data_IF_523727974552
#
_entry.id   IF_523727974552
#
_cell.length_a   1.000
_cell.length_b   1.000
_cell.length_c   1.000
_cell.angle_alpha   90.00
_cell.angle_beta   90.00
_cell.angle_gamma   90.00
#
_symmetry.space_group_name_H-M   'P 1'
#
loop_
_entity.id
_entity.type
_entity.pdbx_description
1 polymer ?
#
# COMPACT_ATOMS: atom_id res chain seq x y z
N UNK A 1 -5.64 14.42 1.61
CA UNK A 1 -4.46 15.40 1.26
C UNK A 1 -3.66 15.26 2.60
N UNK A 2 -2.60 15.42 1.95
CA UNK A 2 -1.13 15.53 3.42
C UNK A 2 -0.07 14.09 3.16
N UNK A 3 -0.60 13.33 2.78
CA UNK A 3 -0.24 11.89 2.38
C UNK A 3 1.19 12.08 1.79
N UNK A 4 2.05 12.74 1.11
CA UNK A 4 2.74 13.16 0.73
C UNK A 4 3.88 13.69 1.80
N UNK A 5 3.46 14.45 2.47
CA UNK A 5 4.43 14.95 3.67
C UNK A 5 4.22 14.35 4.96
N UNK A 6 3.15 13.37 5.07
CA UNK A 6 2.95 12.71 6.00
C UNK A 6 3.79 11.96 6.13
N UNK A 7 3.98 10.94 5.17
CA UNK A 7 5.08 9.95 4.80
C UNK A 7 6.02 9.76 4.46
N UNK A 8 6.50 11.29 4.15
CA UNK A 8 8.08 12.07 3.54
C UNK A 8 8.43 11.50 2.40
N UNK A 9 7.39 11.33 1.19
CA UNK A 9 7.61 10.63 0.29
C UNK A 9 8.77 11.48 -0.70
N UNK A 10 8.83 11.92 -0.39
CA UNK A 10 10.33 13.30 -0.91
C UNK A 10 11.62 12.59 -0.94
N UNK A 11 11.33 12.27 0.60
CA UNK A 11 12.86 11.13 0.86
C UNK A 11 13.32 9.31 0.14
N UNK A 12 12.09 9.20 -0.20
CA UNK A 12 12.05 8.08 -0.58
C UNK A 12 11.61 7.89 -2.49
N UNK A 13 12.06 8.81 -2.59
CA UNK A 13 11.47 9.02 -4.48
C UNK A 13 13.11 8.78 -4.51
N UNK A 14 13.32 7.90 -5.66
CA UNK A 14 14.54 7.93 -5.54
C UNK A 14 15.17 7.87 -7.50
N UNK A 15 14.16 8.54 -8.78
CA UNK A 15 14.36 8.86 -9.71
C UNK A 15 12.53 9.61 -9.98
N UNK A 16 12.61 11.02 -11.14
CA UNK A 16 11.64 11.35 -11.43
C UNK A 16 11.19 12.35 -10.16
N UNK A 17 9.82 13.00 -10.62
CA UNK A 17 9.48 14.32 -9.59
C UNK A 17 7.91 13.62 -8.71
N UNK A 18 7.49 13.70 -7.83
CA UNK A 18 6.30 13.06 -7.25
C UNK A 18 4.82 13.82 -7.68
N UNK A 19 3.97 13.54 -8.94
CA UNK A 19 3.21 13.97 -9.23
C UNK A 19 2.26 12.72 -9.93
N UNK A 20 0.49 12.71 -8.89
CA UNK A 20 -0.16 11.81 -9.77
C UNK A 20 -1.48 12.09 -10.70
N UNK A 21 -1.41 13.37 -10.88
CA UNK A 21 -2.15 14.01 -11.92
C UNK A 21 -1.65 15.40 -12.20
N UNK A 22 -1.98 15.42 -13.77
CA UNK A 22 -2.55 16.77 -14.18
C UNK A 22 -3.63 16.71 -14.77
N UNK A 23 -4.08 18.31 -15.53
CA UNK A 23 -5.52 17.99 -16.08
C UNK A 23 -4.99 17.41 -17.17
N UNK A 24 -4.33 16.63 -17.69
CA UNK A 24 -4.58 16.29 -19.25
C UNK A 24 -4.32 14.50 -18.45
N UNK A 25 -3.53 13.97 -17.86
CA UNK A 25 -3.09 12.67 -17.70
C UNK A 25 -2.94 12.31 -16.43
N UNK A 26 -3.13 10.85 -15.98
CA UNK A 26 -2.96 10.44 -14.94
C UNK A 26 -1.06 9.94 -14.54
N UNK A 27 -0.61 9.69 -13.30
CA UNK A 27 0.76 9.25 -13.32
C UNK A 27 -0.02 8.18 -12.19
N UNK A 28 1.48 7.33 -12.17
CA UNK A 28 1.78 6.72 -11.14
C UNK A 28 3.37 6.92 -10.79
N UNK A 29 3.22 6.45 -9.19
CA UNK A 29 5.05 6.13 -8.78
C UNK A 29 5.20 4.86 -8.38
N UNK A 30 6.00 4.00 -9.26
CA UNK A 30 5.89 2.61 -8.76
C UNK A 30 6.77 2.39 -8.10
N UNK A 31 6.77 1.55 -7.20
CA UNK A 31 8.35 0.88 -6.69
C UNK A 31 9.62 0.65 -7.53
N UNK A 32 11.01 0.63 -6.60
CA UNK A 32 11.71 0.56 -7.99
C UNK A 32 11.21 -0.76 -8.41
N UNK A 33 11.02 -1.89 -7.78
CA UNK A 33 11.16 -2.98 -8.89
C UNK A 33 10.10 -3.64 -9.76
N UNK A 34 9.06 -3.31 -9.03
CA UNK A 34 7.55 -2.90 -10.24
C UNK A 34 8.38 -1.68 -11.26
N UNK A 35 9.05 -0.76 -11.47
CA UNK A 35 9.72 -0.08 -12.34
C UNK A 35 10.72 -1.21 -13.47
N UNK A 36 11.67 -1.59 -12.65
CA UNK A 36 12.34 -2.41 -13.41
C UNK A 36 11.70 -3.71 -14.01
N UNK A 37 11.11 -4.36 -13.64
CA UNK A 37 10.22 -5.42 -13.66
C UNK A 37 9.29 -5.02 -15.35
N UNK A 38 9.11 -3.91 -15.02
CA UNK A 38 7.60 -3.74 -16.44
C UNK A 38 8.62 -2.57 -17.14
N UNK A 39 9.58 -2.12 -16.88
CA UNK A 39 10.36 -1.55 -17.99
C UNK A 39 9.93 -0.07 -17.85
N UNK A 40 9.19 0.50 -16.48
CA UNK A 40 8.84 1.81 -17.00
C UNK A 40 9.68 2.90 -15.96
N UNK A 41 9.88 3.75 -16.59
CA UNK A 41 10.97 4.73 -16.63
C UNK A 41 10.08 6.01 -15.92
N UNK A 42 10.20 7.24 -15.77
CA UNK A 42 9.88 8.49 -15.02
C UNK A 42 10.04 9.31 -16.82
N UNK A 43 9.09 9.93 -16.76
CA UNK A 43 8.69 10.66 -18.29
C UNK A 43 8.53 9.93 -19.34
N UNK A 44 8.59 8.40 -19.36
CA UNK A 44 8.43 7.11 -20.30
C UNK A 44 7.85 7.34 -20.97
N UNK A 45 7.26 7.27 -22.46
CA UNK A 45 6.51 7.00 -23.13
C UNK A 45 5.58 6.00 -23.38
N UNK A 46 5.97 4.69 -23.08
CA UNK A 46 5.55 3.68 -22.59
C UNK A 46 4.32 4.00 -21.15
N UNK A 47 3.05 3.45 -21.55
CA UNK A 47 1.70 4.15 -20.15
C UNK A 47 1.86 2.63 -19.39
N UNK A 48 1.83 2.52 -17.86
CA UNK A 48 1.67 1.56 -17.07
C UNK A 48 0.16 1.53 -17.29
N UNK A 49 -0.24 -0.05 -17.42
CA UNK A 49 -1.54 -0.67 -17.49
C UNK A 49 -2.09 -0.99 -16.38
N UNK A 50 -2.95 -0.28 -15.79
CA UNK A 50 -3.26 -1.21 -14.24
C UNK A 50 -4.91 -1.87 -14.91
N UNK A 51 -4.78 -3.17 -14.40
CA UNK A 51 -6.24 -3.81 -14.78
C UNK A 51 -6.59 -3.88 -13.14
N UNK A 52 -8.16 -3.85 -12.99
CA UNK A 52 -8.71 -4.01 -11.42
C UNK A 52 -10.07 -4.67 -11.76
N UNK A 53 -10.60 -6.34 -11.20
CA UNK A 53 -11.73 -6.92 -11.82
C UNK A 53 -13.25 -6.09 -11.49
N UNK A 54 -13.80 -6.09 -12.24
CA UNK A 54 -15.39 -5.75 -12.02
C UNK A 54 -15.84 -6.16 -10.79
N UNK A 55 -16.42 -4.85 -10.44
CA UNK A 55 -17.17 -5.66 -8.73
C UNK A 55 -18.25 -6.34 -9.11
N UNK A 56 -19.29 -5.94 -10.39
CA UNK A 56 -20.23 -6.44 -10.46
C UNK A 56 -20.25 -7.27 -11.90
N UNK A 57 -21.17 -8.41 -11.61
CA UNK A 57 -20.97 -9.30 -13.16
C UNK A 57 -19.88 -10.72 -13.01
N UNK A 58 -20.25 -11.83 -13.81
CA UNK A 58 -19.97 -12.66 -14.05
C UNK A 58 -18.48 -12.68 -15.15
N UNK A 59 -17.63 -13.30 -14.68
CA UNK A 59 -16.48 -13.18 -15.90
C UNK A 59 -16.58 -14.18 -16.56
N UNK A 60 -16.68 -13.06 -18.00
CA UNK A 60 -17.09 -13.96 -19.35
C UNK A 60 -15.85 -14.83 -19.81
N UNK A 61 -16.02 -15.81 -19.41
CA UNK A 61 -14.70 -16.72 -19.96
C UNK A 61 -14.32 -16.61 -21.89
N UNK A 62 -15.21 -16.47 -22.38
CA UNK A 62 -15.45 -16.25 -23.58
C UNK A 62 -14.59 -14.73 -24.20
N UNK A 63 -14.50 -13.60 -22.82
CA UNK A 63 -13.44 -12.15 -23.21
C UNK A 63 -13.56 -11.84 -21.98
N UNK A 64 -12.49 -12.84 -21.69
CA UNK A 64 -11.61 -12.04 -20.11
C UNK A 64 -12.03 -10.62 -20.23
N UNK A 65 -11.55 -9.97 -20.90
CA UNK A 65 -11.15 -8.77 -21.11
C UNK A 65 -12.12 -7.28 -20.36
N UNK A 66 -13.17 -8.20 -20.71
CA UNK A 66 -14.65 -7.15 -20.58
C UNK A 66 -15.15 -7.47 -18.95
N UNK A 67 -14.53 -8.47 -18.53
CA UNK A 67 -14.03 -8.67 -17.04
C UNK A 67 -13.44 -7.57 -15.86
N UNK A 68 -12.92 -6.62 -16.39
CA UNK A 68 -11.45 -5.96 -15.97
C UNK A 68 -11.77 -4.51 -16.56
N UNK A 69 -12.03 -3.42 -15.16
CA UNK A 69 -11.24 -2.15 -15.48
C UNK A 69 -9.75 -1.74 -15.72
N UNK A 70 -9.67 -0.95 -16.90
CA UNK A 70 -8.47 -0.92 -17.21
C UNK A 70 -8.33 0.44 -17.32
N UNK A 71 -7.35 1.00 -16.78
CA UNK A 71 -6.74 2.58 -16.47
C UNK A 71 -4.79 2.65 -16.96
N UNK A 72 -5.10 3.59 -17.78
CA UNK A 72 -3.57 3.44 -17.53
C UNK A 72 -2.92 4.84 -17.59
N UNK A 73 -2.03 4.76 -16.85
CA UNK A 73 -0.91 5.78 -16.28
C UNK A 73 0.21 5.91 -16.56
N UNK A 74 1.16 7.14 -16.56
CA UNK A 74 2.41 7.22 -16.62
C UNK A 74 3.27 7.36 -15.61
N UNK A 75 4.03 7.04 -16.40
CA UNK A 75 5.39 6.95 -14.40
C UNK A 75 6.05 8.62 -14.45
N UNK A 76 5.50 9.02 -13.46
CA UNK A 76 5.72 9.95 -13.19
C UNK A 76 7.52 10.50 -11.89
N UNK A 77 7.46 9.41 -11.12
CA UNK A 77 8.79 9.17 -10.40
C UNK A 77 8.66 7.91 -9.93
N UNK A 78 9.85 7.24 -9.66
CA UNK A 78 9.97 5.91 -8.72
C UNK A 78 10.50 6.14 -7.33
N UNK A 79 10.09 5.08 -6.76
CA UNK A 79 10.21 5.04 -4.94
C UNK A 79 10.85 3.96 -4.65
N UNK A 80 11.74 3.78 -3.15
CA UNK A 80 11.99 2.84 -2.97
C UNK A 80 12.59 3.38 -1.22
N UNK A 81 11.61 2.36 -0.49
CA UNK A 81 12.03 2.17 0.95
C UNK A 81 13.09 1.31 1.50
N UNK A 82 13.34 0.59 0.25
CA UNK A 82 14.13 -0.52 0.33
C UNK A 82 13.63 -2.12 1.01
N UNK A 83 12.64 -1.87 1.19
CA UNK A 83 12.08 -3.40 1.43
C UNK A 83 11.01 -4.09 0.29
N UNK A 84 11.58 -5.16 -0.11
CA UNK A 84 11.14 -6.02 -1.41
C UNK A 84 9.37 -6.17 -1.41
N UNK A 85 9.21 -6.08 -0.31
CA UNK A 85 7.42 -5.79 -0.02
C UNK A 85 6.99 -5.24 -0.66
N UNK A 86 7.27 -4.03 -0.47
CA UNK A 86 6.39 -1.92 -1.00
C UNK A 86 7.51 -2.33 -2.63
N UNK A 87 8.61 -2.39 -2.91
CA UNK A 87 9.72 -1.65 -3.88
C UNK A 87 9.05 -2.29 -5.08
N UNK A 88 8.59 -3.97 -5.06
CA UNK A 88 8.28 -4.68 -5.55
C UNK A 88 6.80 -5.11 -6.02
N UNK A 89 5.76 -4.51 -5.52
CA UNK A 89 4.35 -4.68 -5.49
C UNK A 89 3.40 -3.39 -5.92
N UNK A 90 4.42 -2.31 -5.11
CA UNK A 90 3.33 -1.56 -5.34
C UNK A 90 3.56 0.03 -5.85
N UNK A 91 2.28 0.35 -6.50
CA UNK A 91 2.23 1.56 -7.31
C UNK A 91 1.53 2.50 -6.68
N UNK A 92 2.03 3.81 -6.37
CA UNK A 92 1.28 4.89 -5.66
C UNK A 92 0.37 5.41 -7.02
N UNK A 93 -1.34 5.67 -6.76
CA UNK A 93 -1.55 6.37 -7.98
C UNK A 93 -2.95 7.51 -7.50
N UNK A 94 -3.33 8.06 -7.64
CA UNK A 94 -4.32 9.17 -6.98
C UNK A 94 -5.17 8.38 -6.37
N UNK A 95 -6.10 8.97 -5.52
CA UNK A 95 -7.20 8.50 -5.31
C UNK A 95 -8.70 8.30 -5.65
N UNK A 96 -8.78 9.65 -6.60
CA UNK A 96 -9.78 9.46 -7.57
C UNK A 96 -9.61 8.21 -8.77
N UNK A 97 -8.40 7.93 -9.14
CA UNK A 97 -7.92 7.22 -10.54
C UNK A 97 -8.65 5.41 -9.69
N UNK A 98 -8.21 5.44 -8.16
CA UNK A 98 -8.32 4.04 -7.65
C UNK A 98 -9.49 3.99 -7.02
N UNK A 99 -10.55 4.71 -6.84
CA UNK A 99 -12.02 4.89 -6.40
C UNK A 99 -12.70 4.61 -8.60
N UNK A 100 -12.24 5.36 -9.25
CA UNK A 100 -12.63 5.01 -10.73
C UNK A 100 -12.48 3.41 -11.66
N UNK A 101 -11.73 2.56 -10.54
CA UNK A 101 -11.36 1.70 -11.60
C UNK A 101 -11.13 0.75 -10.52
N UNK A 102 -11.43 0.93 -9.49
CA UNK A 102 -12.53 0.14 -8.69
C UNK A 102 -13.96 0.12 -8.33
N UNK A 103 -14.39 0.81 -8.98
CA UNK A 103 -15.99 1.08 -9.00
C UNK A 103 -16.25 0.99 -6.95
N UNK A 104 -15.52 2.26 -6.53
CA UNK A 104 -15.76 2.61 -5.38
C UNK A 104 -16.77 4.06 -5.56
N UNK A 105 -17.34 3.96 -4.77
CA UNK A 105 -18.55 5.31 -4.29
C UNK A 105 -17.59 6.55 -4.22
N UNK A 106 -17.93 8.31 -4.60
CA UNK A 106 -17.16 9.14 -4.01
C UNK A 106 -17.46 9.33 -2.76
N UNK A 107 -16.06 9.43 -2.45
CA UNK A 107 -15.71 9.60 -0.92
C UNK A 107 -15.68 8.35 0.27
N UNK A 108 -15.54 7.10 -0.85
CA UNK A 108 -15.47 5.73 -0.36
C UNK A 108 -14.21 6.03 -0.23
N UNK A 109 -13.60 5.00 1.03
CA UNK A 109 -11.72 4.78 1.31
C UNK A 109 -12.04 3.51 2.16
N UNK A 110 -10.94 3.13 2.06
CA UNK A 110 -10.51 1.11 2.85
C UNK A 110 -10.27 1.69 4.19
N UNK A 111 -9.53 2.67 4.14
CA UNK A 111 -8.28 2.97 5.41
C UNK A 111 -8.04 4.44 5.40
N UNK A 112 -8.22 5.29 7.08
CA UNK A 112 -7.80 6.53 6.68
C UNK A 112 -6.27 6.29 7.68
N UNK A 113 -5.27 6.98 7.13
CA UNK A 113 -3.87 7.13 7.86
C UNK A 113 -3.85 8.60 8.88
N UNK A 114 -3.39 8.30 10.00
CA UNK A 114 -3.58 9.19 11.05
C UNK A 114 -1.93 9.26 11.07
N UNK A 115 -1.41 10.84 11.10
CA UNK A 115 -0.21 11.29 11.68
C UNK A 115 -0.60 11.72 13.03
N UNK A 116 -0.11 11.76 14.05
CA UNK A 116 0.11 11.77 15.63
C UNK A 116 1.49 12.75 15.59
N UNK A 117 1.33 14.12 16.17
CA UNK A 117 1.98 14.95 16.62
C UNK A 117 3.29 14.50 17.57
N UNK A 118 4.27 15.26 17.28
CA UNK A 118 5.45 14.75 17.51
C UNK A 118 5.23 15.08 19.53
N UNK A 119 5.44 14.44 20.62
CA UNK A 119 5.47 13.95 21.62
C UNK A 119 4.13 14.26 22.35
N UNK A 120 3.15 13.70 21.22
CA UNK A 120 1.93 12.90 22.22
C UNK A 120 1.93 11.39 22.21
N UNK A 121 1.01 10.48 23.23
CA UNK A 121 1.09 9.84 23.56
C UNK A 121 0.40 8.88 22.63
N UNK A 122 0.71 7.62 21.43
CA UNK A 122 -0.34 7.67 20.51
C UNK A 122 -1.05 6.35 21.28
N UNK A 123 -1.06 5.91 21.77
CA UNK A 123 -2.38 5.29 23.12
C UNK A 123 -3.37 6.00 23.41
N UNK A 124 -3.26 7.05 23.80
CA UNK A 124 -4.42 8.51 24.19
C UNK A 124 -5.07 8.80 22.86
N UNK A 125 -4.16 9.30 22.14
CA UNK A 125 -4.71 9.82 20.83
C UNK A 125 -5.83 8.93 20.30
N UNK A 126 -5.52 6.99 20.11
CA UNK A 126 -5.80 6.41 19.64
C UNK A 126 -7.48 6.10 20.61
N UNK A 127 -7.33 6.20 21.79
CA UNK A 127 -8.46 5.81 22.97
C UNK A 127 -9.72 7.26 22.46
N UNK A 128 -9.14 8.29 22.46
CA UNK A 128 -10.05 9.46 21.91
C UNK A 128 -10.65 9.61 20.58
N UNK A 129 -9.66 8.65 19.33
CA UNK A 129 -10.47 8.00 18.07
C UNK A 129 -11.37 7.60 18.39
N UNK A 130 -11.25 5.95 18.91
CA UNK A 130 -12.28 5.39 19.29
C UNK A 130 -13.35 5.54 19.72
N UNK A 131 -13.44 6.90 20.81
CA UNK A 131 -14.48 6.91 21.52
C UNK A 131 -15.56 8.07 20.77
N UNK A 132 -14.72 8.80 19.59
CA UNK A 132 -15.06 9.66 18.59
C UNK A 132 -16.25 8.45 17.22
N UNK A 133 -15.71 7.65 17.28
CA UNK A 133 -15.62 7.05 15.79
C UNK A 133 -16.80 6.32 16.43
N UNK A 134 -16.51 5.23 17.61
CA UNK A 134 -17.95 4.36 18.23
C UNK A 134 -16.91 3.07 17.74
N UNK A 135 -18.01 1.68 17.43
CA UNK A 135 -18.02 0.72 17.81
C UNK A 135 -17.87 0.09 15.87
N UNK A 136 -18.48 1.03 14.86
CA UNK A 136 -18.17 0.94 13.68
C UNK A 136 -16.85 1.19 12.71
N UNK A 137 -15.88 1.28 13.99
CA UNK A 137 -14.16 1.46 12.92
C UNK A 137 -13.38 0.93 14.12
N UNK A 138 -12.48 0.29 12.86
CA UNK A 138 -11.53 -0.42 13.76
C UNK A 138 -10.35 0.39 13.87
N UNK A 139 -9.79 0.69 14.70
CA UNK A 139 -8.61 1.88 15.08
C UNK A 139 -7.33 0.55 15.63
N UNK A 140 -6.58 0.60 14.63
CA UNK A 140 -5.11 -0.03 14.83
C UNK A 140 -4.00 1.28 14.84
N UNK A 141 -3.00 0.78 15.90
CA UNK A 141 -1.96 1.47 16.03
C UNK A 141 -0.72 0.67 15.23
N UNK A 142 0.78 1.38 14.90
CA UNK A 142 1.64 0.69 13.92
C UNK A 142 1.69 -0.70 14.38
N UNK A 143 2.05 -0.73 15.80
CA UNK A 143 2.41 -2.44 16.28
C UNK A 143 0.99 -3.54 15.92
N UNK A 144 -0.35 -2.95 16.49
CA UNK A 144 -1.59 -3.20 15.68
C UNK A 144 -1.56 -3.77 13.90
N UNK A 145 -1.21 -3.10 13.41
CA UNK A 145 -1.03 -3.30 11.79
C UNK A 145 -0.17 -4.44 11.78
N UNK A 146 0.51 -4.60 12.23
CA UNK A 146 1.38 -5.99 12.18
C UNK A 146 1.90 -7.15 13.21
N UNK A 147 0.62 -7.23 13.53
CA UNK A 147 0.40 -8.01 14.65
C UNK A 147 0.85 -9.32 14.38
N UNK A 148 -0.51 -10.05 13.28
CA UNK A 148 0.36 -10.64 12.14
C UNK A 148 1.71 -11.67 11.78
N UNK A 149 2.64 -10.29 11.61
CA UNK A 149 4.08 -11.14 11.79
C UNK A 149 4.95 -10.58 12.88
N UNK A 150 4.44 -10.12 13.96
CA UNK A 150 4.82 -10.57 15.15
C UNK A 150 4.60 -11.72 16.59
N UNK A 151 3.57 -11.93 15.78
CA UNK A 151 2.89 -13.78 16.14
C UNK A 151 3.51 -14.43 15.25
N UNK A 152 3.70 -14.43 14.19
CA UNK A 152 5.00 -15.09 13.19
C UNK A 152 6.39 -15.29 13.23
N UNK A 153 6.52 -14.04 14.15
CA UNK A 153 8.07 -14.16 14.77
C UNK A 153 7.80 -14.72 15.91
N UNK A 154 6.92 -14.61 17.21
CA UNK A 154 6.84 -14.97 18.41
C UNK A 154 6.81 -17.07 18.29
N UNK A 155 5.92 -17.39 17.31
CA UNK A 155 6.24 -18.93 17.02
C UNK A 155 7.52 -19.27 16.62
N UNK A 156 8.12 -18.60 15.58
CA UNK A 156 9.41 -18.89 15.17
C UNK A 156 10.38 -19.16 16.22
N UNK A 157 10.31 -18.13 17.30
CA UNK A 157 11.28 -17.99 18.21
C UNK A 157 11.51 -19.16 19.50
N UNK A 158 9.91 -19.71 20.02
CA UNK A 158 9.51 -20.90 20.50
C UNK A 158 9.78 -21.49 19.78
N UNK A 159 9.49 -22.19 18.44
CA UNK A 159 10.12 -23.39 17.40
C UNK A 159 11.68 -23.39 17.98
N UNK A 160 12.82 -22.58 17.68
CA UNK A 160 14.11 -21.93 17.81
C UNK A 160 14.01 -22.74 18.91
N UNK A 161 13.97 -22.07 20.13
CA UNK A 161 14.23 -22.34 21.40
C UNK A 161 13.97 -23.92 21.77
N UNK A 162 12.68 -24.74 21.65
CA UNK A 162 12.54 -25.77 21.67
C UNK A 162 13.74 -26.55 20.90
N UNK A 163 13.97 -26.31 19.60
CA UNK A 163 15.00 -27.50 18.92
C UNK A 163 15.96 -27.39 19.50
N UNK A 164 16.76 -25.55 20.06
CA UNK A 164 18.11 -25.95 21.08
C UNK A 164 17.86 -26.98 21.71
N UNK A 165 16.60 -27.13 22.80
CA UNK A 165 16.54 -27.73 23.94
C UNK A 165 16.39 -28.96 23.53
N UNK A 166 16.03 -29.80 22.89
CA UNK A 166 16.18 -31.11 22.30
C UNK A 166 17.45 -31.35 21.71
N UNK A 167 18.35 -30.75 21.26
CA UNK A 167 19.47 -30.71 21.03
C UNK A 167 20.40 -31.10 22.67
N UNK A 168 20.21 -29.54 23.68
CA UNK A 168 20.79 -30.02 24.22
C UNK A 168 20.35 -30.97 25.19
N UNK A 169 19.66 -31.57 24.97
CA UNK A 169 18.62 -32.91 25.64
C UNK A 169 19.83 -34.62 25.20
N UNK A 170 19.45 -34.44 23.87
CA UNK A 170 20.21 -35.36 23.48
C UNK A 170 22.10 -35.25 23.91
N UNK A 171 22.38 -34.16 23.71
CA UNK A 171 23.98 -34.12 23.89
C UNK A 171 24.44 -34.47 25.19
#
# INVERSE_FOLDING_TARGET
EGFDKMVGLDKIIVAGNYTLSDNVFNYGVPGVGVSAELGCIPYGVQPLYIYAPKREGRVNLVNPENSFNTERVFTSAVFSVQQPEYDNKLVIVSIDLARKIFEYADGAVTSVEIGVKKGENVNDVKKQIETVLGDGFKVKDRYEQQEDYFKIMKVEKWITFLILAFILLIA
#
